data_IF_595291214443
#
_entry.id   IF_595291214443
#
_cell.length_a   1.000
_cell.length_b   1.000
_cell.length_c   1.000
_cell.angle_alpha   90.00
_cell.angle_beta   90.00
_cell.angle_gamma   90.00
#
_symmetry.space_group_name_H-M   'P 1'
#
loop_
_entity.id
_entity.type
_entity.pdbx_description
1 polymer ?
#
# COMPACT_ATOMS: atom_id res chain seq x y z
N UNK A 1 22.66 4.03 11.84
CA UNK A 1 22.23 2.97 11.13
C UNK A 1 21.27 2.00 12.19
N UNK A 2 21.61 1.59 13.39
CA UNK A 2 20.65 1.00 14.07
C UNK A 2 19.62 1.60 15.09
N UNK A 3 19.92 3.30 15.38
CA UNK A 3 18.96 3.98 15.40
C UNK A 3 17.74 4.55 14.47
N UNK A 4 17.72 4.44 12.92
CA UNK A 4 16.84 4.65 12.49
C UNK A 4 16.46 3.34 11.98
N UNK A 5 16.56 1.79 12.12
CA UNK A 5 15.82 0.54 11.77
C UNK A 5 15.34 0.63 13.21
N UNK A 6 15.95 1.15 14.54
CA UNK A 6 14.40 0.66 15.50
C UNK A 6 13.50 1.59 15.38
N UNK A 7 13.79 2.72 15.13
CA UNK A 7 12.30 4.15 14.83
C UNK A 7 11.32 3.36 14.38
N UNK A 8 11.89 2.90 12.70
CA UNK A 8 11.32 2.17 11.84
C UNK A 8 10.60 0.91 12.45
N UNK A 9 11.21 -0.04 13.42
CA UNK A 9 10.47 -0.99 14.45
C UNK A 9 9.33 -0.40 15.05
N UNK A 10 9.67 0.69 15.59
CA UNK A 10 8.75 1.41 16.28
C UNK A 10 7.31 2.03 15.62
N UNK A 11 7.23 2.31 14.52
CA UNK A 11 6.58 3.42 13.50
C UNK A 11 5.91 2.02 12.93
N UNK A 12 6.40 1.15 12.73
CA UNK A 12 5.88 0.14 12.26
C UNK A 12 5.02 -1.19 13.31
N UNK A 13 5.56 -1.22 14.15
CA UNK A 13 4.39 -1.42 15.30
C UNK A 13 3.32 -0.95 15.51
N UNK A 14 3.78 0.83 15.57
CA UNK A 14 2.51 1.39 15.76
C UNK A 14 1.39 1.34 14.61
N UNK A 15 1.90 1.38 13.09
CA UNK A 15 0.83 0.56 12.47
C UNK A 15 0.23 -0.10 12.11
N UNK A 16 0.76 -1.39 12.53
CA UNK A 16 0.23 -2.74 12.51
C UNK A 16 -0.62 -2.72 13.61
N UNK A 17 -0.56 -2.43 14.66
CA UNK A 17 -1.54 -1.56 16.19
C UNK A 17 -2.91 -1.26 15.13
N UNK A 18 -2.38 -0.35 14.29
CA UNK A 18 -3.59 0.52 13.63
C UNK A 18 -4.39 -0.40 12.55
N UNK A 19 -3.69 -1.29 11.78
CA UNK A 19 -4.33 -2.22 10.69
C UNK A 19 -5.39 -3.01 11.69
N UNK A 20 -5.06 -3.57 12.71
CA UNK A 20 -5.51 -4.48 13.57
C UNK A 20 -6.58 -3.87 14.51
N UNK A 21 -6.92 -2.73 14.39
CA UNK A 21 -8.09 -1.98 14.98
C UNK A 21 -9.45 -2.51 14.12
N UNK A 22 -10.11 -3.03 15.40
CA UNK A 22 -11.54 -2.89 14.81
C UNK A 22 -12.58 -1.59 14.37
N UNK A 23 -12.99 -1.52 13.32
CA UNK A 23 -14.39 -0.37 13.40
C UNK A 23 -14.49 0.21 14.58
N UNK A 24 -14.36 1.74 14.73
CA UNK A 24 -14.78 2.13 16.02
C UNK A 24 -16.40 2.59 15.48
N UNK A 25 -17.15 2.54 16.39
CA UNK A 25 -18.79 3.55 16.13
C UNK A 25 -18.56 4.90 15.51
N UNK A 26 -18.07 5.53 15.76
CA UNK A 26 -17.40 6.53 14.97
C UNK A 26 -17.54 6.35 13.55
N UNK A 27 -17.13 5.38 12.87
CA UNK A 27 -17.17 5.40 11.37
C UNK A 27 -18.86 4.81 11.05
N UNK A 28 -19.36 5.10 11.66
CA UNK A 28 -20.93 4.45 11.17
C UNK A 28 -21.36 6.10 10.16
N UNK A 29 -20.68 7.12 10.62
CA UNK A 29 -21.11 8.66 10.22
C UNK A 29 -20.15 8.57 9.00
N UNK A 30 -19.14 7.87 9.02
CA UNK A 30 -18.37 7.54 7.45
C UNK A 30 -18.83 6.65 6.45
N UNK A 31 -19.67 5.64 7.01
CA UNK A 31 -20.73 4.44 6.40
C UNK A 31 -21.95 5.27 5.71
N UNK A 32 -22.52 6.16 6.45
CA UNK A 32 -23.56 7.09 6.23
C UNK A 32 -23.04 7.99 5.15
N UNK A 33 -22.12 8.71 5.24
CA UNK A 33 -21.56 9.55 3.67
C UNK A 33 -21.17 8.66 2.50
N UNK A 34 -20.62 7.18 2.80
CA UNK A 34 -20.51 6.32 2.05
C UNK A 34 -21.46 6.08 1.43
N UNK A 35 -22.34 5.67 1.72
CA UNK A 35 -23.89 5.17 1.66
C UNK A 35 -24.85 6.29 0.66
N UNK A 36 -24.47 7.96 0.92
CA UNK A 36 -25.15 8.70 0.28
C UNK A 36 -23.92 9.35 -0.95
N UNK A 37 -23.33 8.83 -0.87
CA UNK A 37 -22.02 9.09 -2.03
C UNK A 37 -22.10 7.73 -2.98
N UNK A 38 -22.59 6.93 -2.44
CA UNK A 38 -23.15 5.59 -3.31
C UNK A 38 -24.18 5.66 -4.22
N UNK A 39 -25.09 6.27 -3.67
CA UNK A 39 -26.68 6.59 -4.04
C UNK A 39 -26.80 7.66 -4.95
N UNK A 40 -25.82 8.94 -5.02
CA UNK A 40 -25.91 9.94 -5.69
C UNK A 40 -25.02 9.94 -6.89
N UNK A 41 -24.01 8.69 -7.22
CA UNK A 41 -23.40 8.46 -8.35
C UNK A 41 -24.26 7.56 -9.30
N UNK A 42 -24.82 7.99 -10.62
CA UNK A 42 -25.20 6.87 -11.46
C UNK A 42 -24.14 5.77 -11.67
N UNK A 43 -25.33 4.28 -12.16
CA UNK A 43 -24.81 3.05 -12.37
C UNK A 43 -23.53 2.87 -13.19
N UNK A 44 -23.60 4.15 -13.90
CA UNK A 44 -22.82 4.07 -14.92
C UNK A 44 -21.38 4.09 -14.47
N UNK A 45 -20.87 4.84 -13.78
CA UNK A 45 -19.80 5.33 -13.09
C UNK A 45 -19.33 3.98 -11.86
N UNK A 46 -20.39 2.88 -11.68
CA UNK A 46 -20.16 1.91 -10.92
C UNK A 46 -19.51 1.19 -12.01
N UNK A 47 -19.87 0.63 -13.33
CA UNK A 47 -19.70 -0.06 -13.96
C UNK A 47 -18.17 0.20 -14.67
N UNK A 48 -17.58 1.52 -14.95
CA UNK A 48 -16.59 2.06 -15.32
C UNK A 48 -15.41 1.57 -14.20
N UNK A 49 -15.89 1.73 -13.23
CA UNK A 49 -14.56 1.53 -12.10
C UNK A 49 -14.59 0.36 -11.87
N UNK A 50 -15.50 -0.42 -11.81
CA UNK A 50 -15.57 -1.73 -11.89
C UNK A 50 -15.10 -2.99 -13.07
N UNK A 51 -15.02 -2.04 -14.07
CA UNK A 51 -14.31 -2.76 -15.27
C UNK A 51 -12.77 -2.07 -15.08
N UNK A 52 -12.15 -0.87 -14.56
CA UNK A 52 -10.90 -0.45 -14.46
C UNK A 52 -10.14 -1.36 -14.04
N UNK A 53 -11.25 -1.76 -12.19
CA UNK A 53 -10.26 -2.46 -11.42
C UNK A 53 -10.39 -3.94 -11.86
N UNK A 54 -10.94 -4.12 -12.73
CA UNK A 54 -10.67 -5.88 -13.41
C UNK A 54 -9.82 -5.72 -14.08
N UNK A 55 -9.90 -4.77 -15.04
CA UNK A 55 -8.36 -5.31 -15.83
C UNK A 55 -7.46 -4.63 -15.53
N UNK A 56 -6.90 -3.71 -14.66
CA UNK A 56 -5.93 -3.53 -13.75
C UNK A 56 -5.81 -4.45 -13.35
N UNK A 57 -6.43 -5.19 -12.26
CA UNK A 57 -5.73 -6.42 -11.58
C UNK A 57 -5.85 -7.78 -12.36
N UNK A 58 -6.20 -7.96 -13.54
CA UNK A 58 -5.29 -8.61 -14.80
C UNK A 58 -4.36 -8.19 -15.56
N UNK A 59 -4.51 -6.49 -16.22
CA UNK A 59 -2.88 -6.34 -16.22
C UNK A 59 -1.34 -6.97 -15.04
N UNK A 60 -1.96 -6.27 -13.99
CA UNK A 60 -1.10 -6.45 -12.72
C UNK A 60 -0.62 -8.19 -12.92
N UNK A 61 -1.71 -8.75 -13.14
CA UNK A 61 -1.62 -10.49 -12.50
C UNK A 61 -0.39 -10.85 -14.15
N UNK A 62 -1.21 -10.57 -14.98
CA UNK A 62 -0.81 -11.58 -16.73
C UNK A 62 0.29 -10.26 -17.31
N UNK A 63 0.33 -9.31 -16.68
CA UNK A 63 1.33 -8.09 -17.90
C UNK A 63 2.31 -7.74 -17.28
N UNK A 64 3.29 -7.99 -18.03
CA UNK A 64 5.05 -7.72 -18.20
C UNK A 64 5.11 -6.30 -18.15
N UNK A 65 4.53 -5.52 -18.15
CA UNK A 65 4.08 -3.53 -18.94
C UNK A 65 4.77 -2.94 -17.48
N UNK A 66 4.74 -3.54 -16.49
CA UNK A 66 5.06 -2.94 -15.03
C UNK A 66 6.45 -3.45 -14.58
N UNK A 67 6.71 -4.57 -15.24
CA UNK A 67 7.87 -4.85 -14.78
C UNK A 67 9.03 -4.22 -15.07
N UNK A 68 9.79 -3.26 -14.94
CA UNK A 68 10.83 -2.01 -15.23
C UNK A 68 11.79 -2.15 -14.57
N UNK A 69 11.71 -2.84 -13.50
CA UNK A 69 13.39 -2.27 -12.67
C UNK A 69 13.91 -3.99 -11.80
N UNK A 70 15.07 -4.34 -12.25
CA UNK A 70 15.89 -5.30 -11.53
C UNK A 70 16.10 -4.63 -9.58
N UNK A 71 15.38 -5.86 -9.01
CA UNK A 71 15.25 -5.60 -7.42
C UNK A 71 16.53 -4.76 -7.17
N UNK A 72 16.49 -4.19 -6.14
CA UNK A 72 17.58 -3.70 -5.50
C UNK A 72 17.99 -4.13 -4.30
N UNK A 73 19.52 -4.45 -4.24
CA UNK A 73 19.87 -5.65 -3.34
C UNK A 73 20.86 -5.02 -2.44
N UNK A 74 21.06 -5.24 -1.40
CA UNK A 74 22.86 -4.85 -0.76
C UNK A 74 22.16 -3.17 -0.44
N UNK A 75 21.29 -2.56 -0.19
CA UNK A 75 21.59 -1.09 0.54
C UNK A 75 20.57 -1.39 1.70
N UNK A 76 20.71 -0.77 2.70
CA UNK A 76 20.25 -0.49 3.73
C UNK A 76 18.79 0.29 3.77
N UNK A 77 17.84 -0.22 4.99
CA UNK A 77 16.33 0.23 4.69
C UNK A 77 16.25 1.82 4.34
N UNK A 78 17.17 2.64 5.57
CA UNK A 78 17.37 3.81 5.14
C UNK A 78 17.37 4.68 3.88
N UNK A 79 18.30 4.28 2.77
CA UNK A 79 18.46 3.82 1.76
C UNK A 79 17.28 3.46 0.76
N UNK A 80 16.70 2.75 0.81
CA UNK A 80 15.52 2.19 0.41
C UNK A 80 14.78 3.06 0.80
N UNK A 81 14.41 3.94 2.14
CA UNK A 81 13.32 4.76 2.32
C UNK A 81 13.45 5.80 1.92
N UNK A 82 14.77 6.55 1.39
CA UNK A 82 14.89 7.43 0.44
C UNK A 82 14.61 7.22 -0.71
N UNK A 83 14.66 6.06 -1.29
CA UNK A 83 14.59 5.96 -2.93
C UNK A 83 12.77 5.89 -3.13
N UNK A 84 12.19 5.14 -1.98
CA UNK A 84 10.86 4.79 -1.99
C UNK A 84 9.62 6.59 -1.90
N UNK A 85 10.61 7.60 -1.04
CA UNK A 85 10.33 8.69 -0.50
C UNK A 85 10.59 9.48 -2.03
N UNK A 86 11.47 9.60 -2.78
CA UNK A 86 11.70 10.35 -4.15
C UNK A 86 10.78 9.63 -5.21
N UNK A 87 10.19 8.12 -5.17
CA UNK A 87 9.55 8.18 -6.09
C UNK A 87 8.04 8.38 -5.85
N UNK A 88 7.25 8.47 -4.19
CA UNK A 88 6.51 8.84 -3.91
C UNK A 88 6.34 10.29 -4.63
N UNK A 89 7.38 11.21 -4.07
CA UNK A 89 7.20 12.90 -4.61
C UNK A 89 7.28 12.76 -5.95
N UNK A 90 7.98 12.22 -7.17
CA UNK A 90 7.57 11.76 -8.48
C UNK A 90 6.58 11.55 -8.93
N UNK A 91 6.03 10.84 -8.32
CA UNK A 91 4.37 10.25 -8.95
C UNK A 91 3.51 11.05 -8.30
N UNK A 92 3.94 12.06 -7.34
CA UNK A 92 2.56 13.26 -6.79
C UNK A 92 2.48 13.74 -7.83
N UNK A 93 3.76 14.27 -8.40
CA UNK A 93 4.07 15.78 -9.39
C UNK A 93 3.24 15.33 -10.60
N UNK A 94 3.68 14.05 -10.78
CA UNK A 94 2.74 13.77 -11.98
C UNK A 94 0.97 13.20 -11.97
N UNK A 95 0.98 12.80 -11.13
CA UNK A 95 -0.29 12.93 -11.01
C UNK A 95 -1.56 14.00 -11.07
N UNK A 96 -0.53 15.06 -10.28
CA UNK A 96 -1.12 16.22 -10.35
C UNK A 96 -0.56 17.16 -11.29
N UNK A 97 -0.19 16.95 -12.58
CA UNK A 97 -0.15 17.56 -13.81
C UNK A 97 -0.82 16.96 -14.78
N UNK A 98 -1.58 15.31 -14.68
CA UNK A 98 -2.61 14.92 -15.51
C UNK A 98 -3.82 15.17 -14.81
N UNK A 99 -3.93 15.22 -13.46
CA UNK A 99 -5.10 15.96 -12.97
C UNK A 99 -5.54 17.36 -13.47
N UNK A 100 -4.49 18.26 -13.66
CA UNK A 100 -4.71 19.74 -13.63
C UNK A 100 -5.71 19.75 -15.15
N UNK A 101 -5.09 18.92 -16.20
CA UNK A 101 -5.12 19.05 -17.36
C UNK A 101 -6.59 18.44 -17.80
N UNK A 102 -7.19 17.61 -17.27
CA UNK A 102 -8.41 16.61 -17.16
C UNK A 102 -9.64 17.55 -16.55
N UNK A 103 -9.21 18.31 -15.39
CA UNK A 103 -9.94 18.98 -14.73
C UNK A 103 -11.05 19.86 -15.23
N UNK A 104 -10.80 20.86 -16.14
CA UNK A 104 -11.56 21.28 -17.02
C UNK A 104 -12.43 20.81 -17.81
N UNK A 105 -12.41 19.44 -17.82
CA UNK A 105 -13.62 18.42 -18.53
C UNK A 105 -14.62 17.93 -18.33
N UNK A 106 -14.80 18.63 -17.27
CA UNK A 106 -16.09 17.92 -15.92
C UNK A 106 -15.32 16.02 -15.57
N UNK A 107 -16.64 15.67 -14.84
CA UNK A 107 -16.56 14.03 -14.13
C UNK A 107 -16.41 12.99 -15.31
N UNK A 108 -16.63 13.03 -16.33
CA UNK A 108 -16.74 12.07 -17.93
C UNK A 108 -15.81 12.01 -18.01
N UNK A 109 -14.64 13.12 -18.64
CA UNK A 109 -13.39 13.16 -18.40
C UNK A 109 -12.61 12.73 -17.95
N UNK A 110 -13.00 12.96 -16.60
CA UNK A 110 -12.34 12.70 -15.10
C UNK A 110 -11.82 10.78 -15.31
N UNK A 111 -13.27 10.25 -15.38
CA UNK A 111 -13.96 8.85 -15.77
C UNK A 111 -12.87 8.41 -16.76
N UNK A 112 -12.76 8.53 -17.66
CA UNK A 112 -12.05 8.40 -19.05
C UNK A 112 -10.66 8.33 -18.93
N UNK A 113 -9.82 8.72 -18.12
CA UNK A 113 -8.62 8.58 -17.84
C UNK A 113 -8.64 7.71 -16.13
N UNK A 114 -9.45 7.34 -15.91
CA UNK A 114 -9.44 6.68 -14.45
C UNK A 114 -8.72 5.31 -14.92
N UNK A 115 -8.27 4.76 -15.80
CA UNK A 115 -7.69 3.43 -16.43
C UNK A 115 -5.89 4.06 -15.93
N UNK A 116 -5.94 5.51 -16.39
CA UNK A 116 -4.24 6.13 -16.54
C UNK A 116 -3.92 6.48 -15.01
N UNK A 117 -4.92 6.73 -14.12
CA UNK A 117 -5.17 7.16 -12.71
C UNK A 117 -4.14 5.87 -12.23
N UNK A 118 -5.22 4.61 -12.38
CA UNK A 118 -4.99 3.39 -11.64
C UNK A 118 -3.32 3.03 -11.88
N UNK A 119 -2.81 2.59 -13.66
CA UNK A 119 -1.37 2.78 -14.19
C UNK A 119 -0.50 3.34 -13.04
N UNK A 120 -1.02 4.55 -13.52
CA UNK A 120 0.23 5.22 -12.30
C UNK A 120 0.52 4.67 -10.63
N UNK A 121 -0.77 4.46 -10.38
CA UNK A 121 -0.48 3.76 -8.89
C UNK A 121 0.27 2.57 -8.83
N UNK A 122 -0.45 1.87 -9.84
CA UNK A 122 0.64 0.40 -9.73
C UNK A 122 1.78 0.55 -9.96
N UNK A 123 2.36 1.44 -11.10
CA UNK A 123 3.69 1.53 -11.45
C UNK A 123 4.58 2.34 -10.30
N UNK A 124 3.89 2.62 -9.32
CA UNK A 124 4.58 3.18 -8.26
C UNK A 124 4.99 2.18 -6.98
N UNK A 125 3.37 1.56 -6.70
CA UNK A 125 4.13 0.06 -6.73
C UNK A 125 5.13 -0.92 -6.61
N UNK A 126 5.29 -0.86 -8.09
CA UNK A 126 6.33 -2.03 -8.50
C UNK A 126 7.51 -1.04 -8.16
N UNK A 127 7.52 -0.01 -8.39
CA UNK A 127 8.91 0.50 -8.44
C UNK A 127 9.46 0.53 -6.75
N UNK A 128 8.29 0.90 -5.69
CA UNK A 128 8.74 0.50 -4.46
C UNK A 128 9.33 -1.22 -4.44
N UNK A 129 8.07 -1.99 -4.31
CA UNK A 129 8.52 -3.49 -4.72
C UNK A 129 10.14 -3.39 -4.84
N UNK A 130 10.22 -2.98 -6.10
CA UNK A 130 11.95 -3.52 -6.79
C UNK A 130 13.04 -2.68 -5.58
N UNK A 131 12.33 -1.63 -4.92
CA UNK A 131 13.20 -0.49 -4.33
C UNK A 131 13.88 -1.06 -2.92
N UNK A 132 12.75 -2.01 -2.63
CA UNK A 132 12.97 -3.37 -1.54
C UNK A 132 13.28 -4.30 -1.68
N UNK A 133 13.82 -4.91 -2.47
CA UNK A 133 14.44 -5.86 -3.17
C UNK A 133 13.52 -7.38 -3.79
N UNK A 134 12.04 -7.20 -4.15
CA UNK A 134 11.34 -7.95 -4.51
C UNK A 134 11.28 -7.62 -6.06
N UNK A 135 11.41 -9.39 -6.51
CA UNK A 135 11.20 -9.64 -7.81
C UNK A 135 9.90 -9.40 -8.52
N UNK A 136 9.23 -8.40 -9.10
CA UNK A 136 8.25 -8.26 -10.02
C UNK A 136 7.75 -8.86 -10.79
N UNK A 137 8.52 -9.76 -11.70
CA UNK A 137 8.33 -11.00 -12.53
C UNK A 137 8.12 -11.97 -11.84
N UNK A 138 7.90 -12.18 -10.44
CA UNK A 138 7.63 -13.06 -9.68
C UNK A 138 6.17 -12.36 -9.70
N UNK A 139 5.21 -13.64 -10.12
CA UNK A 139 3.53 -13.54 -10.28
C UNK A 139 3.25 -13.51 -8.46
N UNK A 140 3.42 -13.84 -7.85
CA UNK A 140 3.35 -13.94 -6.36
C UNK A 140 3.49 -12.60 -5.65
N UNK A 141 4.59 -12.19 -6.04
CA UNK A 141 4.86 -10.56 -5.72
C UNK A 141 4.24 -9.92 -5.94
N UNK A 142 3.51 -9.65 -7.05
CA UNK A 142 2.27 -9.12 -8.06
C UNK A 142 1.05 -9.20 -7.55
N UNK A 143 0.48 -10.75 -6.61
CA UNK A 143 -0.50 -10.47 -5.81
C UNK A 143 -0.26 -9.38 -4.48
N UNK A 144 1.11 -9.68 -3.95
CA UNK A 144 1.23 -8.66 -2.72
C UNK A 144 1.41 -7.05 -2.77
N UNK A 145 1.41 -6.80 -4.42
CA UNK A 145 1.22 -5.44 -4.55
C UNK A 145 -0.13 -5.30 -4.67
N UNK A 146 -0.98 -5.90 -5.29
CA UNK A 146 -2.34 -5.54 -5.68
C UNK A 146 -3.07 -5.62 -3.64
N UNK A 147 -2.27 -6.59 -2.83
CA UNK A 147 -2.82 -6.69 -1.27
C UNK A 147 -2.89 -4.91 -0.98
N UNK A 148 -1.48 -5.03 -1.59
CA UNK A 148 -1.59 -3.34 -0.78
C UNK A 148 -2.08 -2.65 -1.53
N UNK A 149 -2.40 -2.16 -2.62
CA UNK A 149 -2.94 -1.73 -2.84
C UNK A 149 -4.65 -1.69 -2.53
N UNK A 150 -5.36 -2.78 -2.25
CA UNK A 150 -6.73 -2.99 -2.02
C UNK A 150 -6.51 -2.55 -0.52
N UNK A 151 -5.48 -2.70 0.26
CA UNK A 151 -5.05 -2.39 2.02
C UNK A 151 -5.55 -0.96 1.86
N UNK A 152 -4.92 -0.19 0.88
CA UNK A 152 -4.73 1.21 0.54
C UNK A 152 -6.37 1.74 0.89
N UNK A 153 -7.14 1.04 0.09
CA UNK A 153 -8.79 1.51 -0.90
C UNK A 153 -9.66 0.42 -0.41
N UNK A 154 -8.97 -0.11 0.79
CA UNK A 154 -10.48 -1.13 1.34
C UNK A 154 -11.31 -0.26 2.34
N UNK A 155 -12.74 -0.55 2.23
CA UNK A 155 -13.52 0.00 3.81
C UNK A 155 -12.64 -0.66 5.22
N UNK A 156 -13.00 -0.02 6.10
CA UNK A 156 -12.63 -0.35 7.05
C UNK A 156 -13.05 -1.56 7.69
N UNK A 157 -13.70 -2.07 7.53
CA UNK A 157 -14.57 -3.52 7.40
C UNK A 157 -13.85 -4.84 7.37
N UNK A 158 -12.86 -4.20 6.14
CA UNK A 158 -12.10 -5.44 5.39
C UNK A 158 -10.75 -5.31 5.74
N UNK A 159 -10.17 -3.78 6.17
CA UNK A 159 -8.57 -3.60 6.16
C UNK A 159 -8.05 -4.88 7.39
N UNK A 160 -9.00 -5.28 8.56
CA UNK A 160 -8.09 -6.27 9.28
C UNK A 160 -8.23 -7.97 8.42
N UNK A 161 -8.76 -8.27 7.39
CA UNK A 161 -8.58 -9.25 6.68
C UNK A 161 -7.53 -9.35 6.08
N UNK A 162 -7.95 -8.55 5.07
CA UNK A 162 -6.61 -7.98 4.05
C UNK A 162 -5.11 -8.16 4.95
N UNK A 163 -4.94 -7.30 5.96
CA UNK A 163 -3.85 -6.88 6.66
C UNK A 163 -3.24 -8.35 7.06
N UNK A 164 -4.35 -9.21 7.49
CA UNK A 164 -4.07 -10.67 8.47
C UNK A 164 -3.43 -11.37 7.20
N UNK A 165 -3.98 -11.52 5.72
CA UNK A 165 -2.97 -12.26 4.54
C UNK A 165 -2.26 -11.30 4.21
N UNK A 166 -1.58 -10.12 4.59
CA UNK A 166 -0.26 -9.81 4.25
C UNK A 166 0.48 -10.14 5.22
N UNK A 167 0.48 -9.63 6.54
CA UNK A 167 1.28 -10.20 7.40
C UNK A 167 1.36 -11.75 7.59
N UNK A 168 0.96 -13.01 7.07
CA UNK A 168 1.65 -14.41 6.72
C UNK A 168 1.78 -14.67 5.22
N UNK A 169 1.94 -13.67 4.79
CA UNK A 169 1.81 -13.57 2.51
C UNK A 169 3.03 -14.50 2.63
N UNK A 170 4.77 -14.16 3.46
CA UNK A 170 5.55 -15.39 2.86
C UNK A 170 4.96 -16.66 3.04
N UNK A 171 4.76 -16.95 4.06
CA UNK A 171 4.17 -18.30 4.46
C UNK A 171 2.60 -18.74 3.04
N UNK A 172 1.85 -18.27 3.03
CA UNK A 172 1.12 -18.13 1.92
C UNK A 172 1.35 -18.29 0.42
N UNK A 173 2.55 -17.96 0.41
CA UNK A 173 3.48 -17.26 -1.02
C UNK A 173 3.83 -18.83 -1.28
N UNK A 174 4.48 -19.80 -0.17
CA UNK A 174 4.51 -20.77 -0.64
C UNK A 174 3.84 -22.23 -1.16
N UNK A 175 2.34 -21.60 -0.53
CA UNK A 175 0.75 -22.45 -1.00
C UNK A 175 0.85 -22.14 -2.05
N UNK A 176 1.05 -20.90 -2.62
CA UNK A 176 0.82 -20.91 -4.42
C UNK A 176 1.69 -21.79 -5.05
N UNK A 177 0.75 -22.05 -6.33
CA UNK A 177 1.71 -22.64 -7.39
C UNK A 177 2.63 -22.26 -7.70
N UNK A 178 3.46 -22.60 -8.75
CA UNK A 178 4.77 -21.95 -9.10
C UNK A 178 3.97 -21.30 -10.59
N UNK A 179 3.23 -22.02 -11.21
CA UNK A 179 2.21 -21.88 -12.29
C UNK A 179 1.26 -21.24 -12.30
N UNK A 180 1.18 -19.74 -12.86
CA UNK A 180 -0.28 -18.39 -13.02
C UNK A 180 -0.81 -19.08 -13.53
N UNK A 181 -0.96 -20.23 -14.17
CA UNK A 181 -1.95 -20.77 -14.80
C UNK A 181 -3.60 -21.45 -13.82
N UNK A 182 -2.40 -22.03 -12.87
CA UNK A 182 -2.95 -22.77 -11.56
C UNK A 182 -3.95 -21.65 -10.95
N UNK A 183 -3.57 -20.73 -11.14
CA UNK A 183 -4.36 -19.36 -9.93
C UNK A 183 -5.91 -19.52 -10.23
N UNK A 184 -6.86 -19.39 -9.48
CA UNK A 184 -7.92 -19.55 -9.43
C UNK A 184 -8.18 -17.46 -9.73
N UNK A 185 -8.06 -17.09 -10.60
CA UNK A 185 -8.21 -15.74 -11.36
C UNK A 185 -10.01 -15.18 -10.79
N UNK A 186 -11.10 -15.83 -11.05
CA UNK A 186 -12.07 -16.07 -10.92
C UNK A 186 -12.55 -15.44 -9.88
N UNK A 187 -11.86 -16.10 -8.99
CA UNK A 187 -12.14 -16.45 -7.17
C UNK A 187 -11.49 -15.13 -6.75
N UNK A 188 -10.43 -14.93 -6.85
CA UNK A 188 -9.29 -14.02 -6.12
C UNK A 188 -9.98 -12.09 -6.68
N UNK A 189 -10.58 -12.20 -8.16
CA UNK A 189 -10.82 -10.94 -8.61
C UNK A 189 -12.20 -10.63 -8.26
N UNK A 190 -13.06 -11.71 -7.58
CA UNK A 190 -14.38 -11.12 -6.67
C UNK A 190 -14.08 -10.78 -5.70
N UNK A 191 -13.57 -11.80 -4.86
CA UNK A 191 -12.93 -11.23 -3.06
C UNK A 191 -12.19 -9.53 -3.13
N UNK A 192 -11.12 -9.70 -4.12
CA UNK A 192 -10.50 -8.03 -4.63
C UNK A 192 -11.47 -7.31 -4.52
N UNK A 193 -12.17 -6.92 -5.92
CA UNK A 193 -13.89 -6.20 -6.05
C UNK A 193 -14.43 -5.75 -5.02
N UNK A 194 -14.88 -7.11 -3.96
CA UNK A 194 -16.17 -6.58 -2.51
C UNK A 194 -15.42 -5.97 -1.87
N UNK A 195 -14.18 -6.17 -1.73
CA UNK A 195 -13.40 -5.56 -0.41
C UNK A 195 -12.78 -4.10 -0.79
N UNK A 196 -12.55 -3.92 -1.87
CA UNK A 196 -12.68 -2.26 -2.58
C UNK A 196 -13.65 -1.40 -2.31
N UNK A 197 -13.60 -0.16 -1.65
CA UNK A 197 -14.00 1.18 -1.50
C UNK A 197 -14.28 1.66 -2.65
N UNK A 198 -15.41 1.37 -3.43
CA UNK A 198 -15.33 2.59 -4.45
C UNK A 198 -15.38 3.60 -4.69
N UNK A 199 -16.29 4.20 -3.05
CA UNK A 199 -16.34 6.16 -2.94
C UNK A 199 -15.03 6.18 -3.08
N UNK A 200 -13.77 5.44 -1.96
CA UNK A 200 -12.60 6.40 -1.67
C UNK A 200 -12.05 6.07 -3.43
N UNK A 201 -12.23 5.03 -4.25
CA UNK A 201 -11.74 5.35 -5.52
C UNK A 201 -11.74 5.96 -6.68
N UNK A 202 -13.47 6.70 -6.09
CA UNK A 202 -13.85 7.96 -7.23
C UNK A 202 -13.31 9.14 -6.29
N UNK A 203 -13.02 9.16 -5.56
CA UNK A 203 -12.17 10.74 -4.92
C UNK A 203 -10.42 10.76 -5.64
N UNK A 204 -10.24 9.37 -6.60
CA UNK A 204 -9.36 9.54 -7.24
C UNK A 204 -9.61 10.37 -9.09
N UNK A 205 -11.05 10.47 -8.93
CA UNK A 205 -11.33 10.60 -10.47
C UNK A 205 -11.83 12.43 -10.25
N UNK A 206 -10.62 12.87 -11.30
CA UNK A 206 -10.72 14.35 -11.45
C UNK A 206 -12.07 14.85 -11.64
N UNK A 207 -12.86 16.25 -11.19
CA UNK A 207 -13.63 16.78 -11.48
C UNK A 207 -14.79 16.41 -10.42
N UNK A 208 -14.97 15.52 -9.85
CA UNK A 208 -15.41 15.32 -8.58
C UNK A 208 -14.92 15.89 -7.17
N UNK A 209 -15.42 17.39 -7.43
CA UNK A 209 -14.86 18.54 -6.65
C UNK A 209 -13.54 19.25 -7.22
N UNK A 210 -13.28 20.08 -8.08
CA UNK A 210 -12.03 20.52 -9.06
C UNK A 210 -11.14 21.06 -8.41
N UNK A 211 -11.27 21.69 -6.82
CA UNK A 211 -10.03 22.28 -5.98
C UNK A 211 -10.10 21.09 -4.71
N UNK A 212 -10.97 20.51 -4.49
CA UNK A 212 -10.27 19.14 -3.76
C UNK A 212 -9.80 17.52 -4.41
N UNK A 213 -10.17 17.63 -5.32
CA UNK A 213 -9.59 16.35 -6.21
C UNK A 213 -8.19 16.12 -5.88
N UNK A 214 -7.32 17.31 -6.50
CA UNK A 214 -6.15 17.35 -6.42
C UNK A 214 -5.18 17.18 -5.09
N UNK A 215 -5.85 17.62 -3.90
CA UNK A 215 -5.38 17.67 -3.03
C UNK A 215 -5.72 15.99 -2.24
N UNK A 216 -7.19 15.63 -2.19
CA UNK A 216 -7.39 14.60 -1.87
C UNK A 216 -6.75 13.36 -2.78
N UNK A 217 -6.37 13.44 -4.35
CA UNK A 217 -5.12 12.56 -5.05
C UNK A 217 -3.88 12.16 -3.98
N UNK A 218 -3.15 13.61 -3.92
CA UNK A 218 -2.04 13.86 -3.41
C UNK A 218 -2.29 12.86 -1.86
N UNK A 219 -2.95 12.93 -1.16
CA UNK A 219 -3.15 12.47 0.32
C UNK A 219 -3.15 10.56 -0.44
N UNK A 220 -3.96 10.46 -1.12
CA UNK A 220 -4.05 8.97 -1.62
C UNK A 220 -2.66 8.36 -1.61
N UNK A 221 -1.96 9.02 -2.69
CA UNK A 221 -0.85 8.53 -3.34
C UNK A 221 0.42 8.55 -1.99
N UNK A 222 0.52 9.65 -1.11
CA UNK A 222 1.31 9.69 0.23
C UNK A 222 0.73 8.35 0.76
N UNK A 223 -0.86 7.88 1.10
CA UNK A 223 -1.33 7.11 1.83
C UNK A 223 -0.32 5.54 1.72
N UNK A 224 -1.10 5.82 -0.04
CA UNK A 224 -0.42 4.60 -0.95
C UNK A 224 1.33 4.03 -1.03
N UNK A 225 1.57 4.81 -0.79
CA UNK A 225 3.51 4.76 -0.72
C UNK A 225 3.55 4.60 0.86
N UNK A 226 3.19 5.21 1.75
CA UNK A 226 3.41 4.67 2.97
C UNK A 226 2.88 3.22 3.59
N UNK A 227 2.37 3.20 2.78
CA UNK A 227 1.36 1.61 3.09
C UNK A 227 2.06 0.43 2.47
N UNK A 228 2.35 1.22 0.79
CA UNK A 228 4.09 -0.09 0.39
C UNK A 228 4.77 0.11 1.45
N UNK A 229 5.51 1.19 1.62
CA UNK A 229 6.65 0.92 2.59
C UNK A 229 6.68 0.46 3.74
N UNK A 230 5.59 0.27 4.71
CA UNK A 230 5.38 -0.10 5.74
C UNK A 230 4.98 -1.79 5.93
N UNK A 231 4.44 -2.23 4.47
CA UNK A 231 4.32 -3.57 4.05
C UNK A 231 5.37 -4.19 3.64
N UNK A 232 6.48 -3.46 2.98
CA UNK A 232 8.07 -4.00 2.72
C UNK A 232 8.84 -4.32 3.87
N UNK A 233 8.48 -3.31 5.03
CA UNK A 233 9.20 -2.80 6.15
C UNK A 233 9.05 -4.26 7.29
N UNK A 234 7.38 -4.54 6.98
CA UNK A 234 6.81 -5.87 7.94
C UNK A 234 7.51 -6.64 7.09
N UNK A 235 7.57 -6.91 6.09
CA UNK A 235 8.35 -8.40 5.47
C UNK A 235 10.20 -8.22 5.65
N UNK A 236 10.98 -7.37 5.53
CA UNK A 236 12.26 -7.12 5.81
C UNK A 236 12.19 -7.31 6.88
N UNK A 237 11.80 -7.07 7.95
CA UNK A 237 12.31 -6.57 9.44
C UNK A 237 11.34 -7.85 10.35
N UNK A 238 10.52 -8.41 9.71
CA UNK A 238 10.16 -9.96 10.76
C UNK A 238 11.23 -10.90 9.96
N UNK A 239 11.48 -11.67 8.99
CA UNK A 239 13.00 -11.89 8.85
C UNK A 239 13.47 -12.27 9.97
N UNK A 240 14.11 -13.66 10.14
CA UNK A 240 14.56 -14.25 11.54
C UNK A 240 15.94 -13.26 11.78
N UNK A 241 17.24 -12.34 10.91
CA UNK A 241 17.61 -11.95 10.99
C UNK A 241 17.64 -11.01 12.12
N UNK A 242 16.56 -10.38 12.05
CA UNK A 242 15.67 -9.36 13.17
C UNK A 242 15.95 -9.62 14.36
N UNK A 243 15.71 -10.77 14.58
CA UNK A 243 14.90 -11.67 16.38
C UNK A 243 16.54 -11.24 16.91
N UNK A 244 17.50 -11.88 16.30
CA UNK A 244 19.12 -11.94 16.51
C UNK A 244 19.61 -10.05 17.15
N UNK A 245 19.30 -9.12 16.12
CA UNK A 245 19.97 -8.13 16.35
C UNK A 245 18.79 -7.97 17.69
N UNK A 246 17.04 -7.74 17.38
CA UNK A 246 16.14 -7.05 18.56
C UNK A 246 16.73 -8.00 20.39
N UNK A 247 17.38 -9.19 20.07
CA UNK A 247 17.82 -9.63 20.90
C UNK A 247 19.64 -9.19 21.52
N UNK A 248 20.40 -9.04 20.84
CA UNK A 248 21.38 -8.40 20.94
C UNK A 248 21.54 -6.60 21.60
N UNK A 249 20.39 -6.13 20.65
CA UNK A 249 20.29 -4.18 21.13
C UNK A 249 19.57 -4.17 22.77
N UNK A 250 18.55 -5.35 22.80
CA UNK A 250 17.68 -5.33 24.32
C UNK A 250 18.89 -5.46 25.19
N UNK A 251 19.97 -6.63 25.14
CA UNK A 251 20.59 -7.28 25.72
C UNK A 251 21.55 -5.98 25.98
N UNK A 252 22.18 -5.29 24.91
CA UNK A 252 22.66 -3.72 25.38
C UNK A 252 22.45 -2.47 26.33
N UNK A 253 20.79 -2.59 25.95
CA UNK A 253 20.06 -1.48 26.67
C UNK A 253 20.23 -1.61 28.03
N UNK A 254 19.48 -3.22 28.12
CA UNK A 254 19.88 -3.48 29.91
C UNK A 254 21.29 -3.18 30.45
N UNK A 255 21.95 -3.22 29.53
CA UNK A 255 23.90 -2.94 29.77
C UNK A 255 24.20 -1.57 30.05
N UNK A 256 23.96 -0.80 29.01
CA UNK A 256 23.55 0.50 29.46
C UNK A 256 23.01 1.18 30.58
N UNK A 257 21.70 0.69 30.91
CA UNK A 257 21.01 1.12 31.59
C UNK A 257 21.68 0.91 33.47
N UNK A 258 22.32 -0.67 33.26
CA UNK A 258 22.90 -1.33 34.40
C UNK A 258 24.08 -0.20 34.56
N UNK A 259 24.79 -0.46 33.94
CA UNK A 259 26.37 0.25 33.97
C UNK A 259 25.86 2.27 34.65
N UNK A 260 25.22 2.93 34.20
CA UNK A 260 24.46 4.20 34.30
C UNK A 260 23.97 4.01 35.69
N UNK A 261 23.44 2.69 36.43
CA UNK A 261 23.16 2.76 37.43
C UNK A 261 24.39 2.57 38.47
N UNK A 262 25.33 1.72 38.04
CA UNK A 262 26.50 1.54 38.86
C UNK A 262 27.13 3.22 39.48
N UNK A 263 27.24 3.69 37.83
CA UNK A 263 28.09 5.27 37.70
C UNK A 263 27.44 6.32 39.30
N UNK A 264 25.87 5.75 39.17
CA UNK A 264 25.48 7.21 39.85
C UNK A 264 25.44 6.65 41.52
N UNK A 265 25.67 5.07 41.76
CA UNK A 265 25.96 4.76 43.27
C UNK A 265 27.25 4.83 43.92
N UNK A 266 28.30 5.58 42.96
CA UNK A 266 30.02 5.48 43.16
C UNK A 266 30.10 7.02 43.29
N UNK A 267 29.08 8.12 43.21
CA UNK A 267 29.39 9.18 43.62
C UNK A 267 28.25 9.90 44.27
#
# INVERSE_FOLDING_TARGET
>A
MQDYEYIKIRELEKWKLKMKKKPSIINKASKETQNKLNSILPEQYHSIITSAIKNMTKVVLFGSKYTTKTPIINIFIEERDNLAYEKIRLYKKTAMLEGAGTGAGGILIGLADFPLLLSIKIKLLYEIASIYGFDTNDYKERIYILNIFQLAFSSQNHVNDIFKNMENFDFLKETLSNDINDFDWRKFQQEYRDYIDLAKLLQLVPGIGAFVGAYVNNKLVDKLGDYAIYSYHMRLLNSNNCIVEKESWISRQYKYIFNKKIDKKSN
#
